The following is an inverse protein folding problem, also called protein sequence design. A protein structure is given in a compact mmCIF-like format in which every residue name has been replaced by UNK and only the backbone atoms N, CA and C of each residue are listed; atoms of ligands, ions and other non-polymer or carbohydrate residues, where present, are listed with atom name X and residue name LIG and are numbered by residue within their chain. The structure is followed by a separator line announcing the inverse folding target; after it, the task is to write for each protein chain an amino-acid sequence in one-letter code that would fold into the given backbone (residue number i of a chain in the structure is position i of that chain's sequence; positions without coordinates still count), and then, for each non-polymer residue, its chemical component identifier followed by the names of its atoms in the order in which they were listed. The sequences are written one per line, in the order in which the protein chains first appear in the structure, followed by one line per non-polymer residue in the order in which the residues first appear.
data_IF_813345940881
#
_entry.id   IF_813345940881
#
_cell.length_a   1.000
_cell.length_b   1.000
_cell.length_c   1.000
_cell.angle_alpha   90.00
_cell.angle_beta   90.00
_cell.angle_gamma   90.00
#
_symmetry.space_group_name_H-M   'P 1'
#
loop_
_entity.id
_entity.type
_entity.pdbx_description
1 polymer ?
#
# COMPACT_ATOMS: atom_id res chain seq x y z
N UNK A 1 0.78 24.84 -21.73
CA UNK A 1 1.57 25.09 -21.14
C UNK A 1 0.89 24.25 -19.68
N UNK A 2 0.69 23.29 -19.04
CA UNK A 2 0.53 22.82 -17.72
C UNK A 2 0.59 20.93 -17.96
N UNK A 3 1.93 20.42 -18.04
CA UNK A 3 2.19 19.19 -18.07
C UNK A 3 3.64 18.84 -16.73
N UNK A 4 4.08 19.97 -16.14
CA UNK A 4 4.89 19.99 -15.25
C UNK A 4 5.17 19.50 -13.83
N UNK A 5 3.95 19.98 -13.07
CA UNK A 5 3.91 19.43 -11.48
C UNK A 5 3.68 17.78 -11.75
N UNK A 6 3.16 16.86 -11.99
CA UNK A 6 3.05 15.91 -11.73
C UNK A 6 4.28 14.89 -11.72
N UNK A 7 4.91 15.57 -12.92
CA UNK A 7 5.81 14.95 -13.63
C UNK A 7 7.38 14.98 -12.42
N UNK A 8 7.49 16.65 -11.55
CA UNK A 8 8.54 16.82 -10.81
C UNK A 8 7.85 15.74 -9.36
N UNK A 9 6.29 15.83 -9.33
CA UNK A 9 6.05 14.82 -8.35
C UNK A 9 6.46 13.28 -8.00
N UNK A 10 6.41 13.03 -9.68
CA UNK A 10 6.48 11.18 -9.50
C UNK A 10 8.48 11.17 -9.75
N UNK A 11 8.69 12.43 -10.62
CA UNK A 11 10.62 12.21 -9.87
C UNK A 11 11.18 12.40 -8.43
N UNK A 12 10.11 13.20 -7.75
CA UNK A 12 10.42 13.60 -6.17
C UNK A 12 10.49 12.13 -4.98
N UNK A 13 8.82 11.34 -5.51
CA UNK A 13 8.47 10.64 -5.09
C UNK A 13 9.94 9.07 -5.70
N UNK A 14 10.38 9.36 -6.55
CA UNK A 14 11.12 7.98 -7.24
C UNK A 14 12.76 8.12 -6.45
N UNK A 15 12.64 9.76 -6.25
CA UNK A 15 13.84 10.25 -5.01
C UNK A 15 13.81 10.12 -3.43
N UNK A 16 12.26 9.47 -3.05
CA UNK A 16 12.28 9.55 -1.32
C UNK A 16 12.51 7.79 -1.77
N UNK A 17 12.52 7.05 -2.46
CA UNK A 17 12.39 5.27 -2.59
C UNK A 17 13.57 4.78 -2.08
N UNK A 18 14.86 5.57 -2.33
CA UNK A 18 16.18 4.71 -1.82
C UNK A 18 16.73 5.54 -0.72
N UNK A 19 15.30 4.51 0.42
CA UNK A 19 16.52 4.60 1.76
C UNK A 19 18.15 4.07 1.71
N UNK A 20 19.27 4.96 1.72
CA UNK A 20 20.40 4.50 1.92
C UNK A 20 19.76 3.41 3.00
N UNK A 21 20.90 2.05 2.48
CA UNK A 21 20.62 0.96 3.49
C UNK A 21 21.53 1.07 4.68
N UNK A 22 20.77 1.69 5.77
CA UNK A 22 21.80 1.90 7.03
C UNK A 22 22.02 0.68 7.45
N UNK A 23 23.51 -0.02 7.64
CA UNK A 23 23.58 -0.97 8.58
C UNK A 23 24.35 -2.16 7.86
N UNK A 24 25.33 -2.03 8.21
CA UNK A 24 26.78 -2.90 7.99
C UNK A 24 27.88 -2.65 8.35
N UNK A 25 28.72 -4.16 8.54
CA UNK A 25 29.98 -4.23 9.26
C UNK A 25 30.26 -5.19 10.36
N UNK A 26 31.12 -6.32 9.95
CA UNK A 26 31.51 -7.53 10.41
C UNK A 26 33.08 -7.02 10.46
N UNK A 27 33.78 -6.14 11.19
CA UNK A 27 35.36 -6.28 10.98
C UNK A 27 35.89 -7.02 12.69
N UNK A 28 36.96 -7.75 12.43
CA UNK A 28 37.75 -8.19 13.53
C UNK A 28 38.93 -7.17 13.92
N UNK A 29 39.01 -6.74 15.07
CA UNK A 29 40.41 -6.01 15.59
C UNK A 29 41.06 -6.86 16.49
N UNK A 30 42.34 -6.63 16.45
CA UNK A 30 43.09 -7.14 17.37
C UNK A 30 43.52 -5.65 18.45
N UNK A 31 44.14 -6.49 19.76
CA UNK A 31 44.57 -5.13 20.76
C UNK A 31 46.07 -4.83 20.59
N UNK A 32 46.37 -5.35 19.97
CA UNK A 32 47.93 -5.03 19.00
C UNK A 32 48.12 -4.11 17.81
N UNK A 33 48.68 -3.12 17.41
CA UNK A 33 49.00 -3.00 15.78
C UNK A 33 49.48 -4.19 14.88
N UNK A 34 49.30 -4.83 13.85
CA UNK A 34 49.65 -5.32 12.56
C UNK A 34 49.62 -6.77 13.09
N UNK A 35 48.92 -7.06 13.52
CA UNK A 35 48.34 -8.51 14.02
C UNK A 35 49.20 -9.61 12.83
N UNK A 36 49.70 -10.64 13.43
CA UNK A 36 50.54 -11.48 12.69
C UNK A 36 49.65 -12.89 13.05
N UNK A 37 48.62 -12.57 12.46
CA UNK A 37 47.32 -13.55 12.33
C UNK A 37 46.25 -13.48 11.51
N UNK A 38 45.73 -13.99 10.82
CA UNK A 38 44.12 -13.92 10.51
C UNK A 38 43.02 -15.11 10.96
N UNK A 39 41.96 -14.23 10.54
CA UNK A 39 40.82 -15.31 11.05
C UNK A 39 40.16 -16.19 9.54
N UNK A 40 40.13 -17.50 10.29
CA UNK A 40 39.70 -18.46 9.61
C UNK A 40 39.92 -19.86 9.99
N UNK A 41 38.99 -20.42 9.60
CA UNK A 41 37.83 -20.35 8.86
C UNK A 41 36.67 -19.23 9.62
N UNK A 42 35.85 -18.59 8.74
CA UNK A 42 34.68 -17.63 9.38
C UNK A 42 33.46 -18.15 8.63
N UNK A 43 32.35 -18.70 9.46
CA UNK A 43 30.63 -18.64 9.34
C UNK A 43 30.06 -17.37 9.86
N UNK A 44 29.49 -16.92 9.45
CA UNK A 44 28.19 -15.87 9.61
C UNK A 44 27.28 -16.21 9.80
N UNK A 45 26.54 -16.85 10.53
CA UNK A 45 25.16 -17.46 10.27
C UNK A 45 23.42 -16.78 10.89
N UNK A 46 22.63 -16.48 10.35
CA UNK A 46 21.99 -16.53 11.08
C UNK A 46 20.16 -16.66 10.79
N UNK A 47 19.67 -17.40 11.55
CA UNK A 47 18.16 -18.41 11.49
C UNK A 47 17.23 -17.39 11.07
N UNK A 48 16.48 -17.80 10.47
CA UNK A 48 15.52 -16.63 10.23
C UNK A 48 14.07 -17.38 10.15
N UNK A 49 12.98 -17.51 11.10
CA UNK A 49 12.13 -18.08 11.09
C UNK A 49 10.87 -17.15 11.06
N UNK A 50 9.40 -18.11 10.73
CA UNK A 50 8.04 -17.17 10.39
C UNK A 50 7.83 -16.42 11.29
N UNK A 51 8.49 -16.24 12.41
CA UNK A 51 7.63 -15.46 13.71
C UNK A 51 8.43 -13.86 13.46
N UNK A 52 7.54 -13.46 13.89
CA UNK A 52 8.07 -11.39 13.98
C UNK A 52 8.71 -11.42 15.02
N UNK A 53 9.93 -12.37 15.60
CA UNK A 53 10.77 -11.94 16.55
C UNK A 53 12.54 -11.32 16.32
N UNK A 54 13.11 -11.18 17.11
CA UNK A 54 15.09 -10.86 16.97
C UNK A 54 15.28 -12.20 16.11
N UNK A 55 16.41 -12.01 15.14
CA UNK A 55 17.09 -13.08 14.49
C UNK A 55 18.71 -13.56 15.41
N UNK A 56 18.42 -14.95 15.47
CA UNK A 56 19.48 -15.48 15.97
C UNK A 56 20.79 -15.67 14.90
N UNK A 57 21.54 -14.60 15.53
CA UNK A 57 22.69 -15.00 15.00
C UNK A 57 24.38 -15.83 15.15
N UNK A 58 24.71 -16.42 15.10
CA UNK A 58 25.99 -16.90 14.86
C UNK A 58 27.47 -16.65 14.70
N UNK A 59 28.22 -15.61 14.92
CA UNK A 59 29.59 -15.80 14.28
C UNK A 59 30.70 -17.19 14.64
N UNK A 60 30.72 -18.22 13.98
CA UNK A 60 31.73 -19.38 14.35
C UNK A 60 32.92 -18.91 13.43
N UNK A 61 34.23 -18.98 14.77
CA UNK A 61 35.48 -18.84 13.24
C UNK A 61 36.93 -19.47 14.41
N UNK A 62 38.00 -18.97 13.96
CA UNK A 62 39.33 -19.19 14.40
C UNK A 62 40.59 -18.52 14.05
N UNK A 63 41.52 -18.50 14.37
CA UNK A 63 42.73 -17.71 14.38
C UNK A 63 43.69 -18.48 13.42
N UNK A 64 44.11 -18.45 12.46
CA UNK A 64 45.02 -18.51 12.03
C UNK A 64 46.25 -17.62 11.79
N UNK A 65 47.14 -18.77 12.30
CA UNK A 65 48.53 -17.85 12.52
C UNK A 65 49.32 -18.81 11.36
N UNK A 66 50.32 -17.74 10.52
CA UNK A 66 50.68 -17.99 9.29
C UNK A 66 52.09 -18.75 9.77
N UNK A 67 52.59 -19.67 9.07
CA UNK A 67 53.77 -20.72 9.21
C UNK A 67 55.14 -19.53 9.39
N UNK A 68 55.10 -18.32 8.92
CA UNK A 68 56.15 -17.29 8.48
C UNK A 68 56.20 -16.56 9.81
N UNK A 69 55.24 -16.96 10.90
CA UNK A 69 55.52 -16.13 12.29
C UNK A 69 56.39 -17.12 13.37
N UNK A 70 57.36 -17.02 13.71
CA UNK A 70 58.21 -17.72 14.15
C UNK A 70 58.20 -17.20 15.71
N UNK A 71 57.72 -18.08 17.20
CA UNK A 71 57.58 -18.39 18.06
C UNK A 71 56.18 -17.63 18.89
N UNK A 72 55.11 -18.38 17.75
CA UNK A 72 53.81 -17.99 18.68
C UNK A 72 53.24 -17.12 18.57
N UNK A 73 51.52 -16.82 18.43
CA UNK A 73 50.86 -15.44 18.23
C UNK A 73 51.06 -15.05 20.02
N UNK A 74 51.48 -13.98 19.90
CA UNK A 74 51.30 -13.05 21.03
C UNK A 74 49.70 -12.94 21.58
N UNK A 75 49.44 -13.61 22.95
CA UNK A 75 48.55 -13.89 23.33
C UNK A 75 47.64 -12.04 23.63
N UNK A 76 46.63 -11.80 22.91
CA UNK A 76 46.24 -10.63 23.26
C UNK A 76 44.14 -10.94 22.54
N UNK A 77 43.31 -10.04 23.12
CA UNK A 77 42.13 -9.92 22.81
C UNK A 77 41.40 -9.63 21.73
N UNK A 78 41.11 -9.82 20.82
CA UNK A 78 40.14 -9.73 19.53
C UNK A 78 38.89 -8.92 19.96
N UNK A 79 38.33 -8.07 19.06
CA UNK A 79 37.39 -7.09 19.23
C UNK A 79 36.37 -7.32 17.80
N UNK A 80 34.92 -7.42 18.04
CA UNK A 80 34.16 -7.44 16.51
C UNK A 80 33.60 -5.90 16.95
N UNK A 81 33.58 -5.68 15.60
CA UNK A 81 33.33 -4.26 15.55
C UNK A 81 31.83 -4.76 14.85
N UNK A 82 30.39 -4.73 15.42
CA UNK A 82 28.99 -5.51 15.07
C UNK A 82 28.31 -4.46 14.53
N UNK A 83 27.49 -4.43 13.39
CA UNK A 83 26.59 -3.21 13.03
C UNK A 83 25.05 -3.05 13.53
N UNK A 84 24.85 -2.25 13.98
CA UNK A 84 23.72 -2.56 14.62
C UNK A 84 23.68 -2.74 16.30
N UNK A 85 22.60 -3.00 16.88
CA UNK A 85 22.27 -3.27 18.36
C UNK A 85 22.15 -4.38 18.48
N UNK A 86 23.27 -5.22 19.30
CA UNK A 86 22.87 -6.42 19.79
C UNK A 86 22.05 -6.76 20.95
N UNK A 87 20.73 -7.79 20.95
CA UNK A 87 19.76 -8.15 21.87
C UNK A 87 20.95 -9.32 22.82
N UNK A 88 20.78 -9.47 23.65
CA UNK A 88 21.86 -10.55 24.27
C UNK A 88 21.26 -11.39 25.01
N UNK A 89 21.39 -12.64 24.90
CA UNK A 89 21.13 -13.99 25.98
C UNK A 89 21.82 -13.82 27.29
N UNK A 90 20.90 -13.65 28.20
CA UNK A 90 21.75 -12.58 29.69
C UNK A 90 22.67 -13.74 29.77
N UNK A 91 24.07 -13.85 29.70
CA UNK A 91 25.14 -14.29 30.21
C UNK A 91 25.04 -13.66 31.56
N UNK A 92 25.33 -14.35 32.72
CA UNK A 92 25.64 -13.94 34.10
C UNK A 92 27.22 -13.03 34.12
N UNK A 93 26.94 -11.85 34.86
CA UNK A 93 28.67 -11.03 34.88
C UNK A 93 28.37 -9.59 34.63
N UNK A 94 29.52 -8.72 35.10
CA UNK A 94 29.30 -7.45 35.19
C UNK A 94 29.84 -7.29 34.37
N UNK A 95 29.06 -5.88 33.31
CA UNK A 95 29.67 -5.20 32.48
C UNK A 95 30.81 -5.02 32.58
N UNK A 96 31.75 -4.59 31.54
CA UNK A 96 33.41 -4.26 31.49
C UNK A 96 33.11 -2.58 31.77
N UNK A 97 33.97 -1.85 32.40
CA UNK A 97 33.65 -0.68 32.55
C UNK A 97 34.52 0.12 31.42
N UNK A 98 35.72 -0.87 31.59
CA UNK A 98 36.69 -0.67 30.16
C UNK A 98 35.90 -0.15 28.99
N UNK A 99 35.24 -0.84 28.37
CA UNK A 99 34.58 -1.00 26.81
C UNK A 99 33.58 0.24 26.89
N UNK A 100 32.77 0.70 27.84
CA UNK A 100 32.47 1.83 28.38
C UNK A 100 33.03 3.29 28.39
N UNK A 101 34.31 2.85 28.62
CA UNK A 101 35.02 4.33 28.82
C UNK A 101 35.84 4.31 27.61
N UNK A 102 36.15 3.35 26.87
CA UNK A 102 36.89 3.40 25.00
C UNK A 102 35.46 4.20 24.09
N UNK A 103 34.60 3.71 24.35
CA UNK A 103 33.47 4.23 23.55
C UNK A 103 33.20 5.88 23.97
N UNK A 104 33.03 6.04 24.87
CA UNK A 104 32.86 7.51 25.63
C UNK A 104 34.02 8.58 25.28
N UNK A 105 35.15 8.11 25.55
CA UNK A 105 36.30 9.05 25.06
C UNK A 105 36.10 9.59 23.28
N UNK A 106 35.37 8.65 22.86
CA UNK A 106 34.78 8.71 21.51
C UNK A 106 34.01 9.76 21.19
N UNK A 107 33.26 9.98 22.00
CA UNK A 107 32.15 10.99 21.76
C UNK A 107 30.80 10.57 21.79
N UNK A 108 31.32 8.88 21.46
CA UNK A 108 30.04 7.93 21.63
C UNK A 108 28.74 8.09 22.99
N UNK A 109 27.53 7.61 22.66
CA UNK A 109 26.76 7.24 24.13
C UNK A 109 26.51 5.94 23.85
N UNK A 110 26.64 4.96 24.76
CA UNK A 110 26.67 4.00 25.51
C UNK A 110 24.64 3.79 25.65
N UNK A 111 24.19 3.29 24.55
CA UNK A 111 23.21 2.45 25.13
C UNK A 111 22.68 1.52 25.57
N UNK A 112 23.52 0.45 25.69
CA UNK A 112 23.61 -0.85 26.56
C UNK A 112 24.64 -1.58 26.27
N UNK A 113 25.58 -2.31 27.87
CA UNK A 113 26.14 -2.76 27.61
C UNK A 113 25.56 -4.45 28.38
N UNK A 114 26.51 -5.20 28.67
CA UNK A 114 26.18 -6.63 28.73
C UNK A 114 27.71 -7.81 28.28
N UNK A 115 27.06 -9.26 28.34
CA UNK A 115 27.90 -10.57 27.82
C UNK A 115 27.26 -10.93 27.11
N UNK A 116 27.94 -11.71 26.56
CA UNK A 116 27.30 -12.39 25.27
C UNK A 116 27.42 -13.93 25.34
N UNK A 117 26.79 -14.87 25.28
CA UNK A 117 27.18 -16.26 24.79
C UNK A 117 28.40 -16.51 24.07
N UNK A 118 29.62 -16.95 24.64
CA UNK A 118 31.02 -17.42 23.70
C UNK A 118 31.01 -19.15 24.49
N UNK A 119 31.34 -19.77 23.76
CA UNK A 119 31.59 -21.16 23.58
C UNK A 119 32.81 -21.67 22.75
N UNK A 120 33.28 -22.64 22.43
CA UNK A 120 34.12 -23.47 22.14
C UNK A 120 33.56 -24.63 21.27
N UNK A 121 33.74 -24.88 19.96
CA UNK A 121 33.59 -26.15 18.94
C UNK A 121 34.25 -26.77 18.56
N UNK A 122 34.31 -28.17 19.27
CA UNK A 122 35.28 -29.13 18.15
C UNK A 122 34.87 -29.06 17.03
N UNK A 123 35.86 -28.77 15.81
CA UNK A 123 35.65 -28.89 14.18
C UNK A 123 35.53 -30.56 14.11
N UNK A 124 36.51 -31.34 14.23
CA UNK A 124 36.46 -33.13 14.68
C UNK A 124 35.86 -33.79 15.67
N UNK A 125 34.48 -33.59 15.76
CA UNK A 125 33.76 -34.74 16.28
C UNK A 125 33.56 -35.93 15.66
N UNK A 126 33.63 -37.07 16.18
CA UNK A 126 32.81 -38.14 15.33
C UNK A 126 30.81 -38.26 15.69
N UNK A 127 30.28 -39.66 15.27
CA UNK A 127 29.05 -40.01 15.58
C UNK A 127 28.45 -38.56 17.00
N UNK A 128 29.42 -38.97 17.47
CA UNK A 128 28.62 -38.24 18.72
C UNK A 128 29.63 -36.46 18.44
N UNK A 129 28.82 -35.76 18.19
CA UNK A 129 29.15 -33.83 18.01
C UNK A 129 28.87 -33.65 19.76
N UNK A 130 30.20 -33.21 20.36
CA UNK A 130 29.71 -32.67 21.61
C UNK A 130 29.17 -31.34 21.78
N UNK A 131 28.30 -30.99 22.84
CA UNK A 131 27.66 -29.56 22.88
C UNK A 131 28.85 -28.58 22.83
N UNK A 132 28.70 -27.14 22.41
CA UNK A 132 29.78 -26.79 22.87
C UNK A 132 29.90 -25.95 24.26
N UNK A 133 31.43 -26.29 23.90
CA UNK A 133 31.82 -25.92 25.96
C UNK A 133 31.58 -24.39 26.13
N UNK A 134 31.06 -23.69 26.94
CA UNK A 134 30.95 -22.59 27.29
C UNK A 134 32.39 -22.42 27.65
N UNK A 135 32.76 -21.15 27.16
CA UNK A 135 34.00 -19.94 27.52
C UNK A 135 33.46 -19.17 28.68
N UNK A 136 33.73 -19.02 29.64
CA UNK A 136 33.63 -18.59 30.78
C UNK A 136 33.53 -17.05 30.68
N UNK A 137 32.88 -16.49 31.46
CA UNK A 137 33.10 -14.64 31.57
C UNK A 137 31.99 -14.50 30.24
N UNK A 138 31.79 -15.38 28.71
CA UNK A 138 31.57 -15.16 28.02
C UNK A 138 32.05 -13.52 27.41
N UNK A 139 31.43 -12.98 26.33
CA UNK A 139 32.17 -11.91 25.11
C UNK A 139 31.43 -10.61 25.87
N UNK A 140 32.18 -9.51 26.64
CA UNK A 140 31.54 -7.97 27.00
C UNK A 140 31.10 -7.48 25.62
N UNK A 141 30.46 -6.68 25.87
CA UNK A 141 29.79 -5.69 24.93
C UNK A 141 29.58 -4.64 25.55
N UNK A 142 29.68 -3.53 24.47
CA UNK A 142 29.03 -1.94 24.57
C UNK A 142 28.09 -1.77 23.18
N UNK A 143 26.98 -1.89 23.22
CA UNK A 143 26.38 -0.87 22.04
C UNK A 143 25.99 0.46 22.49
N UNK A 144 26.66 1.25 21.39
CA UNK A 144 26.47 3.06 20.97
C UNK A 144 26.25 3.37 20.34
N UNK A 145 25.68 4.49 20.11
CA UNK A 145 25.36 5.16 19.21
C UNK A 145 25.75 6.80 19.09
N UNK A 146 26.20 7.51 17.98
CA UNK A 146 25.97 8.97 17.90
C UNK A 146 24.84 9.99 18.33
N UNK A 147 24.94 10.83 18.80
CA UNK A 147 24.11 11.49 19.43
C UNK A 147 23.95 12.29 18.32
N UNK A 148 22.53 12.94 17.93
CA UNK A 148 21.53 13.41 16.88
C UNK A 148 22.29 14.27 16.48
N UNK A 149 22.99 14.59 15.49
CA UNK A 149 23.02 15.89 14.95
C UNK A 149 22.01 16.11 14.28
N UNK A 150 22.19 17.55 13.09
CA UNK A 150 20.58 18.08 12.77
C UNK A 150 20.25 16.84 11.24
N UNK A 151 21.24 15.94 10.96
CA UNK A 151 20.79 14.32 10.50
C UNK A 151 20.03 13.46 11.17
N UNK A 152 19.90 13.88 11.98
CA UNK A 152 18.94 12.69 12.90
C UNK A 152 19.97 11.72 13.36
N UNK A 153 19.10 10.70 14.68
CA UNK A 153 20.39 9.87 15.48
C UNK A 153 20.57 9.15 14.64
N UNK A 154 22.14 8.08 14.50
CA UNK A 154 22.58 7.57 13.81
C UNK A 154 22.60 6.22 13.91
N UNK A 155 22.40 4.96 13.09
CA UNK A 155 21.99 3.89 13.62
C UNK A 155 23.36 3.25 14.22
N UNK A 156 22.54 2.58 15.55
CA UNK A 156 24.00 2.08 16.91
C UNK A 156 24.95 1.15 15.76
N UNK A 157 25.82 1.05 16.69
CA UNK A 157 26.87 0.01 16.50
C UNK A 157 27.21 -0.91 18.17
N UNK A 158 27.55 -2.03 17.84
CA UNK A 158 28.44 -2.81 18.99
C UNK A 158 29.25 -3.49 18.98
N UNK A 159 30.34 -2.88 19.90
CA UNK A 159 31.54 -3.10 20.49
C UNK A 159 32.16 -4.29 21.43
N UNK A 160 32.62 -5.61 20.70
CA UNK A 160 32.25 -6.92 21.25
C UNK A 160 33.70 -7.12 21.62
N UNK A 161 34.34 -7.28 22.88
CA UNK A 161 35.39 -7.93 23.50
C UNK A 161 35.24 -9.46 23.05
N UNK A 162 36.11 -10.21 22.78
CA UNK A 162 36.56 -11.73 22.80
C UNK A 162 37.80 -12.17 22.99
N UNK A 163 37.27 -12.27 24.99
CA UNK A 163 38.96 -13.03 25.39
C UNK A 163 39.51 -13.56 24.81
N UNK A 164 40.90 -13.84 24.68
CA UNK A 164 41.75 -14.51 24.10
C UNK A 164 41.88 -15.69 25.12
N UNK A 165 41.86 -17.27 24.15
CA UNK A 165 42.15 -18.22 25.11
C UNK A 165 42.77 -19.31 24.11
N UNK A 166 43.19 -20.55 24.51
CA UNK A 166 44.06 -21.00 23.73
C UNK A 166 43.31 -21.60 22.52
N UNK A 167 42.47 -22.10 23.15
CA UNK A 167 41.10 -22.53 21.46
C UNK A 167 40.69 -21.76 20.61
N UNK A 168 41.47 -20.13 20.37
CA UNK A 168 41.32 -19.26 19.10
C UNK A 168 42.22 -20.09 18.09
N UNK A 169 43.83 -19.86 18.68
CA UNK A 169 44.25 -20.66 17.67
C UNK A 169 44.37 -22.12 17.55
N UNK A 170 44.07 -22.91 17.89
CA UNK A 170 43.62 -23.97 17.66
C UNK A 170 43.01 -24.38 16.59
N UNK A 171 43.48 -24.98 15.80
CA UNK A 171 42.17 -25.45 14.46
C UNK A 171 41.90 -26.44 14.78
N UNK A 172 41.86 -27.29 15.48
CA UNK A 172 41.03 -28.59 15.62
C UNK A 172 39.55 -27.74 16.47
N UNK A 173 39.29 -26.45 17.03
CA UNK A 173 38.52 -26.07 17.38
C UNK A 173 37.69 -24.50 16.74
N UNK A 174 36.53 -24.00 16.86
CA UNK A 174 35.69 -22.70 16.30
C UNK A 174 35.21 -22.19 17.49
N UNK A 175 35.41 -20.79 17.85
CA UNK A 175 34.59 -20.02 18.92
C UNK A 175 33.25 -19.77 18.11
N UNK A 176 32.64 -19.93 19.17
CA UNK A 176 30.80 -19.66 18.60
C UNK A 176 30.93 -18.42 19.56
N UNK A 177 30.66 -17.45 18.98
CA UNK A 177 29.48 -15.99 19.53
C UNK A 177 28.31 -15.97 19.01
N UNK A 178 27.34 -16.01 19.74
CA UNK A 178 26.03 -16.21 19.74
C UNK A 178 25.19 -14.34 20.26
N UNK A 179 24.26 -14.09 19.23
CA UNK A 179 23.83 -13.00 19.47
C UNK A 179 22.52 -13.29 19.38
N UNK A 180 21.25 -12.00 19.59
CA UNK A 180 20.59 -12.09 18.74
C UNK A 180 19.91 -10.47 18.25
N UNK A 181 19.23 -9.97 17.09
CA UNK A 181 19.54 -8.73 16.24
C UNK A 181 18.15 -8.54 15.65
N UNK A 182 17.43 -7.95 16.66
CA UNK A 182 16.35 -6.81 16.59
C UNK A 182 15.79 -5.97 14.97
N UNK A 183 16.99 -5.55 14.71
CA UNK A 183 17.11 -4.58 13.53
C UNK A 183 17.77 -5.11 12.05
N UNK A 184 17.94 -6.68 11.99
CA UNK A 184 18.29 -7.74 10.83
C UNK A 184 17.44 -7.73 10.07
N UNK A 185 16.21 -7.93 10.57
CA UNK A 185 14.48 -8.60 9.69
C UNK A 185 14.54 -7.01 9.36
N UNK A 186 14.15 -6.13 8.17
CA UNK A 186 13.58 -5.20 7.57
C UNK A 186 12.30 -5.35 7.01
N UNK A 187 10.83 -4.73 7.31
CA UNK A 187 10.09 -4.81 6.52
C UNK A 187 10.47 -4.29 5.06
N UNK A 188 10.55 -4.65 3.91
CA UNK A 188 10.01 -3.84 2.63
C UNK A 188 8.98 -3.32 2.19
N UNK A 189 9.49 -1.71 2.29
CA UNK A 189 8.07 -0.86 2.21
C UNK A 189 7.34 -1.89 0.92
N UNK A 190 6.16 -2.07 1.06
CA UNK A 190 5.06 -1.76 0.16
C UNK A 190 3.57 -1.51 0.38
N UNK A 191 2.86 -1.32 -0.24
CA UNK A 191 1.90 -0.57 -0.41
C UNK A 191 0.76 -1.75 0.07
N UNK A 192 -0.38 -0.60 1.09
CA UNK A 192 -1.38 -1.85 1.85
C UNK A 192 -1.74 -3.14 0.85
N UNK A 193 -1.96 -2.54 -0.41
CA UNK A 193 -2.71 -3.83 -1.21
C UNK A 193 -1.70 -5.10 -1.62
N UNK A 194 -0.64 -4.70 -2.18
CA UNK A 194 0.82 -5.63 -2.25
C UNK A 194 1.28 -6.32 -0.75
N UNK A 195 0.95 -5.90 0.28
CA UNK A 195 1.01 -6.30 1.63
C UNK A 195 -0.56 -7.75 1.76
N UNK A 196 -1.33 -7.05 1.15
CA UNK A 196 -2.60 -8.02 1.27
C UNK A 196 -2.32 -9.66 -0.16
N UNK A 197 -2.17 -9.00 -1.01
CA UNK A 197 -2.05 -9.88 -2.26
C UNK A 197 -0.70 -10.92 -2.20
N UNK A 198 0.21 -10.17 -1.97
CA UNK A 198 1.71 -10.89 -1.45
C UNK A 198 2.37 -10.73 -0.52
N UNK A 199 1.32 -11.09 0.87
CA UNK A 199 1.97 -11.23 1.82
C UNK A 199 3.34 -10.14 2.63
N UNK A 200 3.69 -10.00 3.62
CA UNK A 200 4.83 -8.82 4.41
C UNK A 200 5.87 -9.41 3.80
N UNK A 201 6.74 -8.61 2.97
CA UNK A 201 8.23 -8.98 2.25
C UNK A 201 9.11 -8.13 3.90
N UNK A 202 10.28 -9.16 3.40
CA UNK A 202 11.08 -8.18 4.73
C UNK A 202 12.96 -8.80 3.87
N UNK A 203 13.43 -8.00 4.28
CA UNK A 203 14.75 -8.18 3.80
C UNK A 203 15.55 -8.39 5.09
N UNK A 204 16.41 -9.56 4.59
CA UNK A 204 17.63 -9.44 5.38
C UNK A 204 19.29 -9.10 4.86
N UNK A 205 20.11 -8.79 5.41
CA UNK A 205 21.38 -8.19 5.03
C UNK A 205 22.67 -9.02 6.03
N UNK A 206 23.50 -9.80 5.70
CA UNK A 206 24.50 -9.76 6.34
C UNK A 206 25.49 -9.47 5.54
N UNK A 207 26.68 -8.20 6.34
CA UNK A 207 27.75 -8.22 5.73
C UNK A 207 29.14 -8.25 6.73
N UNK A 208 30.34 -8.23 5.74
CA UNK A 208 31.83 -8.44 6.25
C UNK A 208 32.07 -6.99 5.45
N UNK A 209 33.23 -6.64 6.17
CA UNK A 209 34.19 -5.59 6.10
C UNK A 209 33.56 -4.30 5.80
N UNK A 210 32.27 -3.90 5.91
CA UNK A 210 31.35 -2.84 5.26
C UNK A 210 31.50 -1.62 6.32
N UNK A 211 32.40 -1.21 6.60
CA UNK A 211 32.66 0.23 8.10
C UNK A 211 31.63 1.18 7.50
N UNK A 212 31.10 1.37 6.61
CA UNK A 212 30.65 3.03 5.96
C UNK A 212 29.62 3.77 6.64
N UNK A 213 28.91 3.15 7.74
CA UNK A 213 28.25 3.54 9.13
C UNK A 213 28.66 4.68 9.62
N UNK A 214 27.80 5.88 10.17
CA UNK A 214 28.55 6.70 11.15
C UNK A 214 28.74 6.44 12.59
N UNK A 215 28.51 5.23 13.19
CA UNK A 215 28.93 4.94 14.36
C UNK A 215 29.82 3.68 13.84
N UNK A 216 30.20 2.75 12.67
CA UNK A 216 31.17 1.97 12.65
C UNK A 216 32.28 2.98 12.34
N UNK A 217 32.29 3.50 11.49
CA UNK A 217 33.50 4.25 10.46
C UNK A 217 34.83 5.03 11.31
N UNK A 218 33.94 5.82 12.39
CA UNK A 218 34.92 6.55 13.35
C UNK A 218 35.86 5.42 13.96
N UNK A 219 35.20 4.10 15.23
CA UNK A 219 35.73 3.19 15.86
C UNK A 219 36.70 2.69 14.94
N UNK A 220 36.24 2.25 13.16
CA UNK A 220 37.88 1.24 12.71
C UNK A 220 38.56 2.26 12.33
N UNK A 221 38.31 3.81 12.11
CA UNK A 221 39.44 4.68 11.35
C UNK A 221 40.56 4.54 12.35
N UNK A 222 40.33 4.76 13.51
CA UNK A 222 41.30 5.34 14.65
C UNK A 222 41.80 3.21 15.31
N UNK A 223 41.25 1.97 14.80
CA UNK A 223 42.01 0.74 15.12
C UNK A 223 42.17 -0.20 13.50
N UNK A 224 42.17 0.95 12.50
CA UNK A 224 42.49 0.93 11.23
C UNK A 224 44.10 0.05 11.07
N UNK A 225 45.20 -0.12 11.40
CA UNK A 225 46.41 -0.48 11.86
C UNK A 225 46.37 -2.24 12.48
N UNK A 226 44.66 -2.19 13.31
CA UNK A 226 44.84 -3.24 14.30
C UNK A 226 44.19 -4.08 13.61
N UNK A 227 43.19 -4.29 12.40
CA UNK A 227 42.04 -4.91 11.62
C UNK A 227 43.15 -6.21 11.10
N UNK A 228 42.07 -7.10 11.79
CA UNK A 228 42.94 -8.79 10.97
C UNK A 228 41.96 -9.21 10.07
N UNK A 229 43.05 -9.48 8.70
CA UNK A 229 42.09 -10.11 7.34
C UNK A 229 41.82 -11.78 7.72
N UNK A 230 40.88 -11.79 7.01
CA UNK A 230 40.79 -13.23 6.30
C UNK A 230 41.95 -14.31 6.01
N UNK A 231 41.66 -15.11 6.35
CA UNK A 231 42.92 -16.39 6.18
C UNK A 231 42.09 -17.07 4.82
N UNK A 232 42.98 -17.71 4.09
CA UNK A 232 42.39 -18.35 2.66
C UNK A 232 41.55 -19.54 3.24
N UNK A 233 41.34 -20.03 4.60
CA UNK A 233 40.50 -20.65 4.80
C UNK A 233 39.02 -20.30 4.77
N UNK A 234 37.99 -21.19 3.91
CA UNK A 234 36.51 -21.46 3.70
C UNK A 234 35.91 -20.28 4.53
N UNK A 235 35.51 -19.48 4.25
CA UNK A 235 34.88 -17.88 4.93
C UNK A 235 33.38 -17.69 3.98
N UNK A 236 32.28 -17.77 4.80
CA UNK A 236 30.78 -17.80 4.29
C UNK A 236 30.23 -16.67 5.33
N UNK A 237 29.33 -16.04 4.20
CA UNK A 237 27.74 -15.50 5.07
C UNK A 237 26.85 -15.91 4.62
N UNK A 238 25.87 -16.97 6.11
CA UNK A 238 24.90 -17.67 5.62
C UNK A 238 23.47 -17.50 6.28
N UNK A 239 22.54 -17.16 5.76
CA UNK A 239 20.92 -17.12 6.13
C UNK A 239 20.26 -18.56 6.06
N UNK A 240 19.62 -18.94 7.27
CA UNK A 240 19.01 -20.30 6.92
C UNK A 240 17.64 -19.67 7.24
N UNK A 241 16.48 -20.08 6.71
CA UNK A 241 15.22 -19.95 6.48
C UNK A 241 14.48 -21.08 6.78
N UNK A 242 14.04 -21.35 8.23
CA UNK A 242 13.25 -22.15 8.90
C UNK A 242 11.39 -22.68 8.05
N UNK A 243 10.88 -23.21 7.91
CA UNK A 243 9.85 -23.54 7.35
C UNK A 243 9.76 -22.94 5.85
N UNK A 244 10.83 -23.64 5.04
CA UNK A 244 10.17 -23.12 4.13
C UNK A 244 9.90 -23.74 2.94
N UNK A 245 8.67 -24.73 3.58
CA UNK A 245 7.30 -24.74 2.48
C UNK A 245 6.19 -23.66 2.60
N UNK A 246 6.60 -23.18 3.38
CA UNK A 246 5.63 -21.33 3.71
C UNK A 246 6.52 -20.28 2.91
N UNK A 247 7.72 -20.64 2.74
CA UNK A 247 9.07 -19.58 2.45
C UNK A 247 8.97 -19.12 1.31
N UNK A 248 8.81 -17.63 0.46
CA UNK A 248 9.07 -17.40 -0.74
C UNK A 248 10.26 -16.30 -0.56
N UNK A 249 11.07 -17.00 -1.76
CA UNK A 249 12.31 -15.90 -1.68
C UNK A 249 12.31 -15.08 -2.85
N UNK A 250 12.46 -13.92 -2.73
CA UNK A 250 12.30 -13.28 -4.14
C UNK A 250 13.09 -12.72 -5.14
N UNK A 251 14.43 -12.26 -3.60
CA UNK A 251 15.62 -11.76 -4.75
C UNK A 251 16.88 -11.98 -3.66
N UNK A 252 18.00 -12.32 -4.39
CA UNK A 252 19.16 -12.95 -3.36
C UNK A 252 19.89 -12.53 -4.22
N UNK A 253 20.92 -11.60 -3.24
CA UNK A 253 22.06 -10.63 -4.07
C UNK A 253 23.67 -10.92 -3.02
N UNK A 254 24.60 -11.42 -3.65
CA UNK A 254 25.04 -11.53 -4.86
C UNK A 254 24.34 -12.05 -5.60
N UNK A 255 24.05 -12.07 -6.93
CA UNK A 255 23.82 -13.90 -8.01
C UNK A 255 24.73 -14.65 -8.10
N UNK A 256 26.04 -14.20 -7.29
CA UNK A 256 27.15 -15.79 -7.16
C UNK A 256 26.17 -16.38 -5.92
N UNK A 257 25.64 -15.97 -5.41
CA UNK A 257 25.54 -16.68 -3.44
C UNK A 257 24.72 -17.91 -4.23
N UNK A 258 24.74 -18.73 -3.16
CA UNK A 258 24.50 -20.41 -3.83
C UNK A 258 23.26 -20.32 -2.48
N UNK A 259 22.03 -21.47 -3.25
CA UNK A 259 21.03 -21.46 -2.39
C UNK A 259 20.45 -22.97 -2.51
N UNK A 260 19.98 -23.75 -1.29
CA UNK A 260 20.12 -25.11 -0.95
C UNK A 260 19.14 -25.36 0.05
N UNK A 261 18.59 -26.15 -0.26
CA UNK A 261 17.46 -26.87 1.02
C UNK A 261 18.53 -27.77 1.85
N UNK A 262 18.39 -27.63 3.30
CA UNK A 262 18.87 -28.05 4.16
C UNK A 262 19.02 -29.72 4.38
N UNK A 263 20.13 -30.62 3.98
CA UNK A 263 20.51 -31.73 4.10
C UNK A 263 20.00 -32.77 5.25
N UNK A 264 20.14 -31.80 6.01
CA UNK A 264 20.16 -32.21 7.59
C UNK A 264 19.25 -31.79 8.64
N UNK A 265 18.06 -30.35 8.11
CA UNK A 265 16.67 -29.58 8.91
C UNK A 265 15.72 -30.26 7.66
N UNK A 266 14.81 -30.75 8.16
CA UNK A 266 13.58 -30.68 7.27
C UNK A 266 13.24 -29.12 7.35
N UNK A 267 12.21 -29.00 5.84
CA UNK A 267 12.01 -27.74 6.00
C UNK A 267 12.50 -26.45 5.71
N UNK A 268 13.68 -26.81 6.01
CA UNK A 268 14.71 -25.34 6.07
C UNK A 268 16.21 -24.84 4.34
N UNK A 269 15.45 -23.70 4.15
CA UNK A 269 16.24 -23.19 2.95
C UNK A 269 17.59 -22.86 3.82
N UNK A 270 18.84 -22.49 2.75
CA UNK A 270 19.83 -22.33 2.99
C UNK A 270 20.04 -21.31 1.67
N UNK A 271 20.88 -20.16 2.03
CA UNK A 271 21.19 -19.12 1.23
C UNK A 271 22.45 -18.66 1.38
N UNK A 272 23.14 -18.91 1.08
CA UNK A 272 24.77 -18.48 1.15
C UNK A 272 25.80 -17.89 0.16
N UNK A 273 26.73 -16.97 0.73
CA UNK A 273 28.03 -16.23 -0.07
C UNK A 273 29.05 -16.90 0.70
N UNK A 274 29.94 -17.12 -0.54
CA UNK A 274 31.49 -17.04 -0.11
C UNK A 274 32.08 -15.64 0.57
N UNK A 275 32.46 -15.55 1.14
CA UNK A 275 33.90 -14.41 1.25
C UNK A 275 35.21 -14.54 0.45
N UNK A 276 35.77 -13.94 0.06
CA UNK A 276 36.62 -13.91 -0.76
C UNK A 276 38.14 -13.03 0.13
N UNK A 277 38.80 -13.34 0.44
CA UNK A 277 39.74 -13.08 1.62
C UNK A 277 40.65 -11.60 0.19
N UNK A 278 40.87 -12.27 -0.87
CA UNK A 278 41.31 -11.21 -1.79
C UNK A 278 40.80 -9.89 -2.04
N UNK A 279 39.72 -9.50 -1.71
CA UNK A 279 38.63 -8.40 -1.66
C UNK A 279 39.19 -7.56 -0.60
N UNK A 280 39.88 -8.16 0.52
CA UNK A 280 40.45 -7.32 1.36
C UNK A 280 39.40 -6.47 2.53
N UNK A 281 39.55 -5.07 2.02
CA UNK A 281 38.82 -4.55 2.71
C UNK A 281 37.23 -3.86 2.61
N UNK A 282 36.66 -4.04 1.21
CA UNK A 282 35.34 -4.19 0.02
C UNK A 282 35.06 -4.99 0.71
N UNK A 283 33.63 -4.40 1.19
CA UNK A 283 32.72 -4.68 1.48
C UNK A 283 32.01 -5.55 0.75
N UNK A 284 31.64 -6.99 1.36
CA UNK A 284 31.20 -8.59 0.94
C UNK A 284 29.87 -8.68 1.39
N UNK A 285 28.52 -8.45 1.06
CA UNK A 285 27.30 -8.56 1.65
C UNK A 285 26.38 -9.60 0.97
N UNK A 286 26.23 -9.77 2.00
CA UNK A 286 24.14 -11.32 1.85
C UNK A 286 23.22 -10.81 1.88
N UNK A 287 22.13 -10.30 0.95
CA UNK A 287 20.99 -9.61 0.73
C UNK A 287 20.21 -10.71 0.55
N UNK A 288 18.85 -10.86 1.21
CA UNK A 288 17.89 -11.96 0.93
C UNK A 288 16.68 -10.86 0.83
N UNK A 289 16.02 -10.80 -0.18
CA UNK A 289 14.49 -10.69 -0.07
C UNK A 289 13.57 -11.92 -0.04
N UNK A 290 12.58 -11.52 0.68
CA UNK A 290 11.74 -13.23 1.19
C UNK A 290 10.14 -12.61 2.28
N UNK A 291 9.55 -13.83 2.34
CA UNK A 291 8.20 -13.46 3.13
C UNK A 291 7.76 -14.89 3.07
N UNK A 292 7.23 -14.59 4.74
CA UNK A 292 6.34 -16.03 4.69
C UNK A 292 4.80 -15.78 4.30
N UNK A 293 4.20 -16.85 3.84
CA UNK A 293 3.03 -17.38 3.32
C UNK A 293 2.27 -17.74 4.66
N UNK A 294 1.17 -17.29 5.66
CA UNK A 294 0.38 -18.49 6.43
C UNK A 294 -0.82 -18.49 5.64
N UNK A 295 -1.79 -19.64 5.45
CA UNK A 295 -2.82 -19.88 5.67
C UNK A 295 -4.11 -19.04 4.43
N UNK A 296 -4.60 -18.41 4.74
CA UNK A 296 -5.36 -17.68 3.83
C UNK A 296 -4.55 -16.96 2.27
N UNK A 297 -3.98 -16.19 3.07
CA UNK A 297 -3.46 -15.27 1.73
C UNK A 297 -2.42 -15.97 1.26
N UNK A 298 -2.13 -17.03 1.08
CA UNK A 298 -1.60 -17.68 -0.26
C UNK A 298 -2.51 -18.03 -1.28
N UNK A 299 -4.45 -18.04 -0.83
CA UNK A 299 -5.43 -17.80 -1.84
C UNK A 299 -5.86 -16.43 -2.37
N UNK A 300 -4.87 -15.45 -1.58
CA UNK A 300 -5.29 -14.22 -1.90
C UNK A 300 -5.50 -13.50 -3.69
N UNK A 301 -4.19 -13.55 -4.35
CA UNK A 301 -4.69 -13.33 -5.75
C UNK A 301 -5.70 -14.35 -6.14
N UNK A 302 -6.16 -15.44 -5.99
CA UNK A 302 -7.45 -16.65 -6.84
C UNK A 302 -8.40 -16.13 -5.92
N UNK A 303 -8.93 -14.98 -4.87
CA UNK A 303 -9.98 -14.72 -4.34
C UNK A 303 -10.50 -13.36 -5.33
N UNK A 304 -9.32 -12.47 -5.21
CA UNK A 304 -9.29 -11.16 -5.72
C UNK A 304 -9.50 -11.32 -7.16
N UNK A 305 -8.96 -12.08 -7.99
CA UNK A 305 -9.50 -12.47 -9.50
C UNK A 305 -10.79 -12.85 -9.23
N UNK A 306 -11.15 -13.74 -8.40
CA UNK A 306 -12.62 -14.16 -8.32
C UNK A 306 -13.35 -13.25 -8.38
N UNK A 307 -13.41 -12.27 -6.67
CA UNK A 307 -13.91 -11.16 -6.66
C UNK A 307 -14.31 -10.22 -8.15
N UNK A 308 -12.79 -9.96 -8.55
CA UNK A 308 -12.92 -8.85 -10.05
C UNK A 308 -14.16 -9.48 -10.96
N UNK A 309 -13.77 -10.50 -10.81
CA UNK A 309 -14.24 -11.68 -12.22
C UNK A 309 -16.66 -11.12 -11.50
N UNK A 310 -16.64 -11.39 -10.28
CA UNK A 310 -18.43 -11.78 -9.80
C UNK A 310 -18.29 -10.16 -10.28
N UNK A 311 -17.69 -9.10 -9.62
CA UNK A 311 -17.73 -7.66 -10.14
C UNK A 311 -18.07 -7.07 -11.60
N UNK A 312 -17.06 -8.11 -12.20
CA UNK A 312 -17.74 -7.16 -13.69
C UNK A 312 -18.31 -8.19 -14.17
N UNK A 313 -18.98 -9.09 -13.78
CA UNK A 313 -20.44 -9.99 -14.20
C UNK A 313 -21.28 -9.27 -13.67
N UNK A 314 -21.56 -8.86 -12.16
CA UNK A 314 -23.00 -8.49 -12.11
C UNK A 314 -22.67 -6.53 -12.46
N UNK A 315 -21.80 -6.23 -13.16
CA UNK A 315 -21.67 -4.87 -13.42
C UNK A 315 -22.45 -4.05 -14.04
N UNK A 316 -23.23 -5.45 -15.27
CA UNK A 316 -24.08 -5.04 -15.93
C UNK A 316 -25.58 -5.32 -15.20
N UNK A 317 -26.02 -6.08 -14.96
CA UNK A 317 -27.37 -6.68 -13.93
C UNK A 317 -27.43 -5.34 -12.86
N UNK A 318 -26.62 -4.35 -12.65
CA UNK A 318 -26.94 -3.84 -11.39
C UNK A 318 -26.60 -2.27 -12.50
N UNK A 319 -25.94 -1.62 -12.88
CA UNK A 319 -26.28 -0.52 -13.90
C UNK A 319 -27.36 -0.44 -14.49
N UNK A 320 -28.13 -1.81 -14.63
CA UNK A 320 -29.38 -1.74 -15.48
C UNK A 320 -30.25 -1.98 -14.96
N UNK A 321 -30.30 -2.42 -13.05
CA UNK A 321 -31.75 -1.78 -12.50
C UNK A 321 -31.49 -0.28 -12.00
N UNK A 322 -30.30 0.22 -11.81
CA UNK A 322 -29.93 1.42 -11.64
C UNK A 322 -30.67 2.58 -12.58
N UNK A 323 -30.27 1.71 -14.43
CA UNK A 323 -30.78 2.91 -15.05
C UNK A 323 -32.52 2.78 -15.27
N UNK A 324 -33.05 1.65 -14.45
CA UNK A 324 -34.05 1.19 -14.90
C UNK A 324 -35.23 2.08 -14.03
N UNK A 325 -34.73 2.27 -12.79
CA UNK A 325 -35.16 3.18 -11.70
C UNK A 325 -34.83 4.35 -11.65
N UNK A 326 -33.85 5.03 -12.02
CA UNK A 326 -33.57 6.58 -12.46
C UNK A 326 -34.34 7.19 -13.81
N UNK A 327 -34.00 6.21 -15.18
CA UNK A 327 -34.28 6.75 -16.62
C UNK A 327 -35.69 7.07 -16.38
N UNK A 328 -36.13 6.53 -15.93
CA UNK A 328 -38.13 6.59 -15.35
C UNK A 328 -38.87 8.06 -15.01
N UNK A 329 -37.46 8.39 -14.31
CA UNK A 329 -37.92 9.38 -13.29
C UNK A 329 -36.85 10.91 -13.87
N UNK A 330 -36.17 10.79 -14.89
CA UNK A 330 -35.67 11.76 -15.88
C UNK A 330 -35.98 11.85 -17.25
N UNK A 331 -36.44 10.88 -17.48
CA UNK A 331 -37.36 11.10 -18.87
C UNK A 331 -38.24 11.93 -19.16
N UNK A 332 -38.89 12.27 -18.32
CA UNK A 332 -40.46 13.49 -18.47
C UNK A 332 -39.89 15.00 -17.93
N UNK A 333 -38.47 15.16 -17.49
CA UNK A 333 -38.33 16.07 -17.08
C UNK A 333 -37.03 17.08 -17.66
N UNK A 334 -36.45 16.16 -18.15
CA UNK A 334 -35.26 17.05 -19.25
C UNK A 334 -35.59 16.86 -20.61
N UNK A 335 -35.49 18.15 -20.90
CA UNK A 335 -35.73 18.39 -22.85
C UNK A 335 -34.50 19.14 -22.91
N UNK A 336 -33.63 17.77 -24.00
CA UNK A 336 -32.98 18.87 -25.33
C UNK A 336 -33.65 19.52 -26.41
N UNK A 337 -32.91 20.41 -26.90
CA UNK A 337 -33.68 20.95 -28.00
C UNK A 337 -33.55 22.16 -28.35
N UNK A 338 -33.10 23.09 -30.06
CA UNK A 338 -32.52 24.34 -30.17
C UNK A 338 -33.44 25.42 -29.04
N UNK A 339 -33.01 26.78 -28.98
CA UNK A 339 -33.64 27.72 -28.52
C UNK A 339 -34.92 28.07 -28.55
N UNK A 340 -35.59 27.44 -29.74
CA UNK A 340 -36.78 28.04 -30.57
C UNK A 340 -38.03 27.03 -30.57
N UNK A 341 -37.28 25.85 -30.07
CA UNK A 341 -38.20 24.97 -29.56
C UNK A 341 -38.52 25.08 -27.99
N UNK A 342 -39.98 26.18 -27.86
CA UNK A 342 -40.58 26.13 -26.70
C UNK A 342 -41.03 24.43 -26.44
N UNK A 343 -41.33 24.13 -24.89
CA UNK A 343 -42.34 22.60 -24.76
C UNK A 343 -43.09 22.86 -25.33
N UNK A 344 -43.57 21.84 -26.62
CA UNK A 344 -44.87 22.19 -26.94
C UNK A 344 -46.24 22.03 -26.02
N UNK A 345 -47.18 23.67 -26.22
CA UNK A 345 -48.05 23.21 -25.57
C UNK A 345 -48.93 22.10 -26.42
N UNK A 346 -49.43 21.20 -25.83
CA UNK A 346 -50.24 20.30 -26.38
C UNK A 346 -51.57 20.51 -25.97
N UNK A 347 -52.65 21.00 -27.26
CA UNK A 347 -54.00 21.30 -27.16
C UNK A 347 -54.62 20.15 -27.91
N UNK A 348 -55.70 19.73 -27.27
CA UNK A 348 -56.59 18.28 -27.64
C UNK A 348 -57.72 18.68 -27.64
N UNK A 349 -58.58 18.62 -28.50
CA UNK A 349 -60.14 19.40 -28.93
C UNK A 349 -59.98 20.30 -28.94
N UNK A 350 -61.12 21.48 -29.13
CA UNK A 350 -61.32 22.58 -29.64
C UNK A 350 -61.44 23.53 -28.49
N UNK A 351 -60.25 24.17 -27.94
CA UNK A 351 -60.24 25.00 -27.16
C UNK A 351 -60.09 26.74 -27.50
N UNK A 352 -61.30 27.06 -27.54
CA UNK A 352 -61.98 28.65 -27.59
C UNK A 352 -61.26 29.44 -27.16
N UNK A 353 -60.11 30.58 -27.82
CA UNK A 353 -59.44 31.50 -27.42
C UNK A 353 -60.76 32.25 -26.59
N UNK A 354 -60.48 33.09 -25.10
CA UNK A 354 -60.80 34.25 -24.74
C UNK A 354 -61.16 35.54 -25.67
N UNK A 355 -60.08 35.89 -26.52
CA UNK A 355 -60.05 36.72 -27.14
C UNK A 355 -61.33 36.69 -28.98
N UNK A 356 -61.34 35.59 -28.72
CA UNK A 356 -62.55 34.93 -29.57
C UNK A 356 -63.76 34.88 -29.19
N UNK A 357 -63.75 34.43 -27.72
CA UNK A 357 -65.07 34.60 -27.09
C UNK A 357 -65.63 35.96 -26.83
N UNK A 358 -64.78 36.80 -26.66
CA UNK A 358 -64.98 38.39 -26.38
C UNK A 358 -65.77 38.88 -27.73
N UNK A 359 -65.58 38.39 -29.10
CA UNK A 359 -65.93 38.86 -30.30
C UNK A 359 -67.61 38.16 -30.70
N UNK A 360 -68.25 37.34 -29.24
CA UNK A 360 -69.40 37.20 -29.78
C UNK A 360 -70.19 37.96 -28.58
N UNK A 361 -70.98 38.73 -29.80
CA UNK A 361 -72.17 39.61 -28.75
C UNK A 361 -73.43 38.70 -28.60
N UNK A 362 -73.77 38.83 -27.26
CA UNK A 362 -75.53 38.21 -27.90
C UNK A 362 -76.65 38.83 -28.27
N UNK A 363 -77.19 38.78 -29.04
CA UNK A 363 -78.54 38.66 -29.72
C UNK A 363 -77.73 39.65 -31.19
N UNK A 364 -76.69 39.33 -31.45
CA UNK A 364 -75.92 39.36 -32.86
C UNK A 364 -75.29 38.80 -33.16
N UNK A 365 -74.66 37.72 -32.45
CA UNK A 365 -74.03 36.61 -33.08
C UNK A 365 -75.02 35.78 -33.62
N UNK A 366 -74.61 35.09 -35.06
CA UNK A 366 -75.40 33.70 -35.14
C UNK A 366 -75.16 32.55 -35.09
N UNK A 367 -75.79 31.50 -35.25
CA UNK A 367 -74.99 29.92 -35.42
C UNK A 367 -73.77 30.16 -36.69
N UNK A 368 -74.18 30.27 -37.87
CA UNK A 368 -72.98 30.31 -38.67
C UNK A 368 -71.51 31.07 -38.47
N UNK A 369 -71.88 31.97 -37.72
CA UNK A 369 -70.64 33.67 -37.18
C UNK A 369 -70.08 32.25 -36.36
N UNK A 370 -71.12 31.28 -34.77
CA UNK A 370 -69.92 30.90 -34.29
C UNK A 370 -69.12 29.98 -34.72
N UNK A 371 -69.80 28.89 -36.03
CA UNK A 371 -68.76 27.73 -36.41
C UNK A 371 -67.50 28.54 -37.01
N UNK A 372 -67.62 29.64 -37.82
CA UNK A 372 -66.78 30.56 -38.31
C UNK A 372 -65.75 30.96 -37.21
N UNK A 373 -65.88 31.23 -36.18
CA UNK A 373 -65.50 32.10 -34.99
C UNK A 373 -64.70 30.63 -34.70
N UNK A 374 -65.43 29.73 -33.84
CA UNK A 374 -64.86 29.00 -32.98
C UNK A 374 -64.85 27.24 -33.57
N UNK A 375 -65.01 27.14 -34.72
CA UNK A 375 -64.79 26.13 -35.35
C UNK A 375 -66.07 24.88 -35.56
N UNK A 376 -65.83 23.94 -36.29
CA UNK A 376 -66.98 23.59 -37.19
C UNK A 376 -67.88 22.29 -36.22
N UNK A 377 -67.20 21.88 -35.12
CA UNK A 377 -67.56 20.64 -34.70
C UNK A 377 -67.85 20.75 -33.19
N UNK A 378 -68.63 21.46 -32.95
CA UNK A 378 -69.57 21.91 -31.45
C UNK A 378 -70.22 20.14 -31.13
N UNK A 379 -70.11 19.78 -29.79
CA UNK A 379 -71.50 19.26 -29.25
C UNK A 379 -72.85 19.75 -29.21
N UNK A 380 -73.48 19.82 -29.87
CA UNK A 380 -75.19 20.16 -29.98
C UNK A 380 -76.14 19.38 -29.05
N UNK A 381 -76.56 20.60 -28.02
CA UNK A 381 -77.29 19.93 -27.37
C UNK A 381 -78.99 20.48 -27.23
N UNK A 382 -80.31 19.92 -27.99
CA UNK A 382 -81.32 20.47 -27.67
C UNK A 382 -82.30 20.60 -26.47
N UNK A 383 -82.59 21.06 -25.98
CA UNK A 383 -83.40 21.50 -24.71
C UNK A 383 -85.32 20.74 -25.30
N UNK A 384 -85.63 19.10 -25.22
CA UNK A 384 -86.54 18.56 -25.55
C UNK A 384 -88.04 19.41 -25.09
N UNK A 385 -87.38 20.36 -23.56
CA UNK A 385 -88.59 20.89 -22.94
C UNK A 385 -88.91 22.04 -23.53
N UNK A 386 -87.81 22.19 -24.77
CA UNK A 386 -88.21 23.97 -25.17
C UNK A 386 -87.73 24.10 -26.61
N UNK A 387 -88.77 23.92 -27.62
CA UNK A 387 -88.13 23.90 -28.82
C UNK A 387 -88.16 25.34 -29.59
N UNK A 388 -86.46 24.72 -30.20
CA UNK A 388 -86.06 26.22 -30.55
C UNK A 388 -84.81 26.71 -29.84
N UNK A 389 -84.53 25.96 -28.41
CA UNK A 389 -83.25 26.26 -27.90
C UNK A 389 -82.09 25.36 -28.05
N UNK A 390 -80.69 25.53 -28.69
CA UNK A 390 -79.50 24.85 -28.89
C UNK A 390 -78.07 25.04 -28.31
N UNK A 391 -78.18 24.32 -27.28
CA UNK A 391 -76.64 25.08 -26.33
C UNK A 391 -75.62 24.12 -27.64
N UNK A 392 -74.46 24.89 -27.86
CA UNK A 392 -73.37 24.00 -28.29
C UNK A 392 -72.42 24.00 -27.19
N UNK A 393 -71.85 23.15 -27.23
CA UNK A 393 -70.52 23.02 -26.22
C UNK A 393 -69.31 22.35 -27.25
N UNK A 394 -68.47 23.97 -27.02
CA UNK A 394 -66.92 23.80 -27.21
C UNK A 394 -65.94 22.90 -26.30
N UNK A 395 -65.20 21.53 -25.99
CA UNK A 395 -64.62 20.90 -24.73
C UNK A 395 -63.54 20.90 -25.75
N UNK A 396 -62.13 21.14 -24.76
CA UNK A 396 -60.95 21.17 -25.68
C UNK A 396 -60.29 20.96 -23.91
N UNK A 397 -58.98 20.63 -23.94
CA UNK A 397 -57.76 20.15 -22.93
C UNK A 397 -56.49 20.72 -23.46
N UNK A 398 -56.13 21.47 -22.53
CA UNK A 398 -54.79 22.26 -22.85
C UNK A 398 -53.56 21.86 -21.64
N UNK A 399 -52.58 21.01 -21.89
CA UNK A 399 -51.67 20.61 -21.34
C UNK A 399 -50.47 21.53 -20.94
N UNK A 400 -50.39 22.38 -19.88
CA UNK A 400 -49.26 23.61 -19.62
C UNK A 400 -48.29 23.28 -18.90
N UNK A 401 -46.70 23.52 -19.20
CA UNK A 401 -46.00 23.65 -18.03
C UNK A 401 -46.01 24.45 -17.35
N UNK A 402 -45.87 24.06 -16.03
CA UNK A 402 -45.67 24.67 -14.50
C UNK A 402 -44.36 25.23 -14.19
N UNK A 403 -43.76 26.45 -14.32
CA UNK A 403 -42.40 27.10 -14.01
C UNK A 403 -41.35 26.37 -14.83
N UNK A 404 -40.68 26.94 -16.29
CA UNK A 404 -39.86 26.47 -16.85
C UNK A 404 -38.45 27.24 -15.96
N UNK A 405 -37.02 26.27 -15.90
CA UNK A 405 -36.13 27.13 -15.90
C UNK A 405 -35.37 26.55 -17.15
N UNK A 406 -35.06 27.82 -17.65
CA UNK A 406 -34.00 27.14 -18.99
C UNK A 406 -32.74 27.23 -18.52
N UNK A 407 -31.23 27.07 -19.02
CA UNK A 407 -30.16 26.98 -18.93
C UNK A 407 -29.24 26.54 -20.14
N UNK A 408 -29.24 27.39 -20.52
CA UNK A 408 -28.59 26.60 -22.29
C UNK A 408 -29.86 26.00 -23.43
N UNK A 409 -28.80 24.91 -23.63
CA UNK A 409 -30.03 23.72 -24.00
C UNK A 409 -30.61 22.77 -23.83
N UNK A 410 -30.86 22.91 -22.49
CA UNK A 410 -31.08 22.37 -21.59
C UNK A 410 -32.65 23.25 -20.65
N UNK A 411 -33.70 22.05 -20.80
CA UNK A 411 -34.71 22.68 -19.97
C UNK A 411 -35.69 21.93 -18.95
N UNK A 412 -35.55 22.09 -18.32
CA UNK A 412 -36.10 21.77 -16.75
C UNK A 412 -37.84 21.80 -16.74
N UNK A 413 -38.77 20.85 -16.52
CA UNK A 413 -39.91 21.54 -16.36
C UNK A 413 -40.06 20.73 -15.06
N UNK A 414 -40.92 21.58 -14.00
CA UNK A 414 -41.37 21.37 -12.05
C UNK A 414 -42.38 20.55 -12.47
N UNK A 415 -43.30 21.04 -13.22
CA UNK A 415 -44.89 20.22 -12.92
C UNK A 415 -45.38 20.26 -14.47
N UNK A 416 -46.30 19.34 -14.93
CA UNK A 416 -47.38 19.90 -15.86
C UNK A 416 -49.06 20.01 -14.88
N UNK A 417 -49.69 20.65 -15.20
CA UNK A 417 -50.87 21.13 -15.13
C UNK A 417 -51.98 21.01 -16.25
N UNK A 418 -52.69 20.40 -16.12
CA UNK A 418 -54.26 20.17 -17.49
C UNK A 418 -55.37 20.95 -16.80
N UNK A 419 -55.34 22.05 -18.39
CA UNK A 419 -56.55 22.77 -18.04
C UNK A 419 -57.68 22.15 -18.73
N UNK A 420 -59.13 21.90 -18.37
CA UNK A 420 -60.28 21.75 -19.27
C UNK A 420 -60.98 22.97 -19.63
N UNK A 421 -60.80 22.83 -20.59
CA UNK A 421 -62.09 24.11 -21.26
C UNK A 421 -63.36 23.64 -21.94
N UNK A 422 -64.35 23.87 -21.36
CA UNK A 422 -66.07 24.05 -21.73
C UNK A 422 -66.58 25.02 -21.48
N UNK A 423 -66.29 25.72 -22.95
CA UNK A 423 -67.77 26.48 -23.45
C UNK A 423 -68.80 25.96 -23.81
N UNK A 424 -69.75 26.73 -23.08
CA UNK A 424 -71.21 26.56 -23.43
C UNK A 424 -72.22 27.73 -24.00
N UNK A 425 -72.45 27.71 -25.18
CA UNK A 425 -73.18 28.98 -25.97
C UNK A 425 -74.73 28.49 -26.55
N UNK A 426 -75.66 29.28 -25.38
CA UNK A 426 -76.93 29.17 -25.55
C UNK A 426 -77.37 29.98 -26.97
N UNK A 427 -77.90 29.18 -27.89
CA UNK A 427 -78.84 29.97 -28.86
C UNK A 427 -80.31 29.75 -28.73
N UNK A 428 -81.21 30.99 -29.14
CA UNK A 428 -82.46 31.03 -29.13
C UNK A 428 -82.90 31.30 -30.20
N UNK A 429 -82.99 30.25 -31.39
CA UNK A 429 -83.65 30.68 -32.51
C UNK A 429 -82.09 30.17 -33.13
N UNK A 430 -81.68 31.54 -33.99
CA UNK A 430 -80.70 31.28 -34.11
C UNK A 430 -79.69 32.37 -33.75
N UNK A 431 -79.67 33.05 -32.37
CA UNK A 431 -79.01 34.12 -32.26
C UNK A 431 -78.40 33.76 -30.67
N UNK A 432 -77.52 33.75 -30.60
CA UNK A 432 -76.72 33.96 -28.72
C UNK A 432 -77.49 34.71 -27.93
N UNK A 433 -77.85 33.94 -26.70
CA UNK A 433 -78.49 34.23 -25.89
C UNK A 433 -77.50 34.45 -24.64
N UNK A 434 -76.90 33.47 -24.37
CA UNK A 434 -75.89 33.28 -23.35
C UNK A 434 -74.18 32.59 -23.46
N UNK A 435 -73.43 32.83 -22.62
CA UNK A 435 -72.11 32.52 -23.06
C UNK A 435 -71.34 31.93 -21.87
N UNK A 436 -71.39 30.92 -21.50
CA UNK A 436 -70.15 30.52 -20.31
C UNK A 436 -69.35 29.51 -20.62
N UNK A 437 -68.15 30.24 -20.10
CA UNK A 437 -66.96 29.85 -19.89
C UNK A 437 -66.32 28.97 -18.96
N UNK A 438 -66.22 27.90 -19.16
CA UNK A 438 -65.76 27.65 -17.60
C UNK A 438 -64.51 26.67 -17.50
N UNK A 439 -63.44 26.60 -17.03
CA UNK A 439 -61.92 26.24 -16.91
C UNK A 439 -61.64 25.42 -15.51
N UNK A 440 -61.24 24.36 -15.78
CA UNK A 440 -61.36 23.50 -15.05
C UNK A 440 -59.93 22.82 -14.78
N UNK A 441 -59.03 23.39 -14.05
CA UNK A 441 -57.56 22.76 -13.74
C UNK A 441 -57.08 21.71 -12.70
N UNK A 442 -56.46 21.06 -13.25
CA UNK A 442 -55.98 19.53 -12.60
C UNK A 442 -54.49 19.22 -12.94
N UNK A 443 -54.03 19.11 -12.04
CA UNK A 443 -52.58 18.16 -12.02
C UNK A 443 -52.28 17.47 -12.63
N UNK A 444 -50.99 17.10 -13.29
CA UNK A 444 -50.84 15.73 -14.19
C UNK A 444 -49.43 15.44 -13.87
N UNK A 445 -49.20 13.67 -13.05
CA UNK A 445 -48.00 13.73 -12.74
C UNK A 445 -47.03 13.52 -14.25
N UNK A 446 -47.42 13.31 -15.05
CA UNK A 446 -46.50 12.72 -16.19
C UNK A 446 -47.52 13.63 -18.24
N UNK A 447 -46.99 13.76 -18.83
CA UNK A 447 -47.59 13.94 -19.98
C UNK A 447 -47.80 12.80 -20.76
N UNK A 448 -49.00 12.12 -20.76
CA UNK A 448 -49.41 10.87 -21.40
C UNK A 448 -49.00 10.87 -23.20
N UNK A 449 -48.35 10.16 -23.27
CA UNK A 449 -48.13 10.16 -24.94
C UNK A 449 -49.64 10.13 -25.79
N UNK A 450 -49.65 10.60 -26.65
CA UNK A 450 -51.02 10.53 -27.39
C UNK A 450 -50.82 9.12 -28.29
#
# INVERSE_FOLDING_TARGET
MHSRPLTILIGLLILLGASPGVGTAQVFIATHPKPEFTIGPLFVRANVGPAAGPVDVTVLFSVVVPATVSGGVREQDLYLLWPGEVDGEAVAGAPEPELRRTVEARGFQVTREGRLPLSARAVYSGPQRPRPEALDGGAPFVTYSREGGPLGQGAPASWIRIPWTPRLVDRTWLVELRMRLTTLRRPKQATWLENVLWGERHVITLSFNDVRTRATFPMYLAHRDRVVHLADDPSQLIINFADSDHLKIHEVYPGSSQRRSSETRRATEIVSAYLDPSEGIRPQVLSVQFGYFTGWKAWAPVLFATLFFVLGNLAGPLVTTLAKGVGARIQGRIHFGPRSSAPARHDTGTVVPRETLARISPGETTYDEILSLCGPNPEERERLSAPGRRTLVYRGRRVVPYRQRRLGWLATVHRWDVEHHEVEIELDGDRVRDIQAQVHRSRLTQPGRA
#
